data_IF_467865936379
#
_entry.id   IF_467865936379
#
_cell.length_a   1.000
_cell.length_b   1.000
_cell.length_c   1.000
_cell.angle_alpha   90.00
_cell.angle_beta   90.00
_cell.angle_gamma   90.00
#
_symmetry.space_group_name_H-M   'P 1'
#
loop_
_entity.id
_entity.type
_entity.pdbx_description
1 polymer ?
#
# COMPACT_ATOMS: atom_id res chain seq x y z
N UNK A 1 0.88 1.97 10.79
CA UNK A 1 0.71 0.86 10.81
C UNK A 1 1.41 -0.11 10.07
N UNK A 2 1.37 -0.11 8.74
CA UNK A 2 2.26 -1.03 7.98
C UNK A 2 3.76 -0.75 8.82
N UNK A 3 4.07 0.17 8.87
CA UNK A 3 5.74 0.59 9.51
C UNK A 3 6.21 -0.08 10.94
N UNK A 4 4.68 -0.25 11.67
CA UNK A 4 4.39 -0.27 13.11
C UNK A 4 4.07 -2.11 13.02
N UNK A 5 4.31 -2.36 12.05
CA UNK A 5 3.40 -4.01 12.12
C UNK A 5 2.17 -4.28 12.27
N UNK A 6 1.36 -3.36 12.27
CA UNK A 6 -0.24 -3.07 12.10
C UNK A 6 -1.13 -3.84 11.75
N UNK A 7 -0.83 -4.90 10.87
CA UNK A 7 -1.31 -5.16 9.52
C UNK A 7 -2.55 -5.26 9.37
N UNK A 8 -3.10 -6.45 10.26
CA UNK A 8 -4.80 -6.13 10.55
C UNK A 8 -5.68 -4.84 10.57
N UNK A 9 -4.84 -3.90 11.47
CA UNK A 9 -5.45 -2.95 11.26
C UNK A 9 -5.39 -1.83 10.24
N UNK A 10 -4.12 -2.28 9.49
CA UNK A 10 -4.14 -1.07 8.31
C UNK A 10 -5.54 -1.71 7.20
N UNK A 11 -5.09 -3.16 7.06
CA UNK A 11 -6.43 -3.50 6.36
C UNK A 11 -7.65 -2.70 6.70
N UNK A 12 -7.73 -2.76 8.07
CA UNK A 12 -9.45 -2.38 8.64
C UNK A 12 -9.71 -1.22 7.93
N UNK A 13 -8.47 0.02 7.83
CA UNK A 13 -8.43 1.32 7.89
C UNK A 13 -8.41 1.47 5.38
N UNK A 14 -8.35 0.20 5.33
CA UNK A 14 -7.86 0.39 3.54
C UNK A 14 -9.38 0.78 3.07
N UNK A 15 -9.15 1.16 1.95
CA UNK A 15 -10.39 1.19 1.00
C UNK A 15 -11.25 -0.04 0.73
N UNK A 16 -12.79 -0.50 0.63
CA UNK A 16 -12.83 -1.41 0.18
C UNK A 16 -12.91 -2.27 -0.95
N UNK A 17 -11.93 -1.57 -1.69
CA UNK A 17 -11.31 -2.05 -2.86
C UNK A 17 -10.79 -2.93 -2.36
N UNK A 18 -9.56 -2.78 -1.20
CA UNK A 18 -8.37 -3.61 -1.08
C UNK A 18 -9.09 -5.10 0.08
N UNK A 19 -10.25 -4.27 0.98
CA UNK A 19 -10.62 -5.37 1.85
C UNK A 19 -11.38 -6.23 1.45
N UNK A 20 -12.14 -5.94 0.31
CA UNK A 20 -12.66 -7.16 -0.76
C UNK A 20 -11.71 -8.35 -1.16
N UNK A 21 -10.53 -7.69 -2.13
CA UNK A 21 -9.76 -8.21 -2.71
C UNK A 21 -8.93 -9.44 -1.36
N UNK A 22 -8.39 -8.74 -0.74
CA UNK A 22 -7.53 -9.86 -0.09
C UNK A 22 -8.10 -9.89 1.51
N UNK A 23 -7.83 -11.23 2.04
CA UNK A 23 -8.33 -11.55 3.80
C UNK A 23 -7.29 -10.84 4.42
N UNK A 24 -7.69 -11.10 5.61
CA UNK A 24 -6.59 -10.31 7.02
C UNK A 24 -5.78 -11.51 7.05
N UNK A 25 -5.99 -13.00 6.87
CA UNK A 25 -4.75 -13.73 7.31
C UNK A 25 -3.87 -13.74 5.68
N UNK A 26 -4.30 -13.51 4.55
CA UNK A 26 -3.82 -13.28 3.22
C UNK A 26 -2.86 -11.77 3.91
N UNK A 27 -3.49 -10.96 3.90
CA UNK A 27 -2.55 -9.76 4.42
C UNK A 27 -1.18 -9.54 5.20
N UNK A 28 -1.54 -10.63 6.32
CA UNK A 28 -0.95 -10.61 6.85
C UNK A 28 0.51 -11.33 7.00
N UNK A 29 0.43 -12.25 5.80
CA UNK A 29 1.03 -12.92 5.34
C UNK A 29 1.68 -13.02 4.91
N UNK A 30 1.58 -12.04 3.77
CA UNK A 30 2.20 -11.47 2.59
C UNK A 30 2.97 -10.34 3.36
N UNK A 31 2.36 -9.31 4.05
CA UNK A 31 3.25 -8.46 4.68
C UNK A 31 4.49 -8.66 6.03
N UNK A 32 4.43 -9.82 6.28
CA UNK A 32 5.25 -10.52 7.52
C UNK A 32 6.30 -11.48 6.51
N UNK A 33 6.23 -11.66 5.14
CA UNK A 33 6.93 -12.24 4.07
C UNK A 33 7.85 -11.42 3.45
N UNK A 34 7.02 -9.83 3.42
CA UNK A 34 7.71 -9.13 2.34
C UNK A 34 8.00 -7.85 3.38
N UNK A 35 7.58 -7.28 3.72
CA UNK A 35 7.68 -5.89 4.32
C UNK A 35 8.61 -6.77 5.89
N UNK A 36 8.36 -7.46 6.92
CA UNK A 36 9.10 -7.52 7.98
C UNK A 36 10.43 -7.82 7.83
N UNK A 37 11.05 -8.82 6.97
CA UNK A 37 12.47 -8.94 7.15
C UNK A 37 13.31 -7.88 6.48
N UNK A 38 12.76 -6.14 5.77
CA UNK A 38 13.16 -5.42 5.61
C UNK A 38 14.27 -4.58 6.82
N UNK A 39 12.75 -4.63 8.03
CA UNK A 39 13.44 -3.94 9.22
C UNK A 39 12.87 -2.17 9.09
N UNK A 40 13.26 -1.53 10.26
CA UNK A 40 12.58 -0.71 10.03
C UNK A 40 12.99 0.44 9.19
N UNK A 41 11.74 1.70 9.04
CA UNK A 41 11.71 2.43 7.59
C UNK A 41 13.31 3.49 7.97
N UNK A 42 14.42 3.63 7.44
CA UNK A 42 15.26 4.82 7.18
C UNK A 42 14.95 6.32 6.51
N UNK A 43 14.24 5.95 5.33
CA UNK A 43 14.01 6.92 4.63
C UNK A 43 12.87 6.52 3.64
N UNK A 44 12.07 7.52 3.20
CA UNK A 44 11.53 7.29 1.85
C UNK A 44 11.59 8.28 1.00
N UNK A 45 11.76 8.62 -0.11
CA UNK A 45 11.71 9.35 -1.27
C UNK A 45 10.53 9.31 -2.25
N UNK A 46 9.61 10.10 -2.44
CA UNK A 46 8.21 10.13 -3.37
C UNK A 46 9.14 10.07 -5.07
N UNK A 47 8.67 9.39 -5.50
CA UNK A 47 9.11 9.32 -6.64
C UNK A 47 8.76 9.88 -7.90
N UNK A 48 7.13 9.73 -7.86
CA UNK A 48 6.46 10.68 -8.26
C UNK A 48 5.01 9.68 -7.48
N UNK A 49 3.91 10.47 -8.91
CA UNK A 49 2.24 10.43 -8.15
C UNK A 49 1.49 10.43 -9.63
N UNK A 50 0.64 9.23 -10.17
CA UNK A 50 -0.10 8.93 -10.98
C UNK A 50 -1.57 9.01 -11.19
N UNK A 51 -2.55 10.38 -11.77
CA UNK A 51 -4.18 10.00 -11.28
C UNK A 51 -4.15 8.99 -12.71
N UNK A 52 -5.72 7.94 -12.01
CA UNK A 52 -6.41 7.39 -13.56
C UNK A 52 -7.54 7.31 -13.03
N UNK A 53 -8.38 7.09 -13.91
CA UNK A 53 -9.82 6.96 -13.32
C UNK A 53 -9.97 5.44 -13.85
N UNK A 54 -8.83 4.40 -14.50
CA UNK A 54 -9.30 3.36 -15.07
C UNK A 54 -8.03 2.93 -14.33
N UNK A 55 -8.33 1.43 -13.84
CA UNK A 55 -7.26 0.46 -13.69
C UNK A 55 -7.80 -0.82 -14.04
N UNK A 56 -6.71 -1.70 -14.49
CA UNK A 56 -6.86 -3.28 -14.51
C UNK A 56 -7.73 -3.91 -13.35
N UNK A 57 -8.61 -5.06 -13.50
CA UNK A 57 -9.16 -5.74 -12.33
C UNK A 57 -9.74 -4.98 -10.95
N UNK A 58 -9.69 -3.46 -11.12
CA UNK A 58 -10.50 -2.82 -9.83
C UNK A 58 -11.90 -2.10 -10.59
N UNK A 59 -12.72 -1.47 -9.67
CA UNK A 59 -13.93 -1.18 -10.78
C UNK A 59 -13.05 0.96 -10.89
N UNK A 60 -14.22 1.26 -11.72
CA UNK A 60 -13.84 2.68 -11.69
C UNK A 60 -13.70 3.60 -11.19
N UNK A 61 -13.18 4.58 -10.78
CA UNK A 61 -13.22 5.72 -9.97
C UNK A 61 -11.85 6.82 -9.82
N UNK A 62 -11.58 7.77 -9.03
CA UNK A 62 -10.12 8.22 -9.06
C UNK A 62 -9.18 7.60 -8.01
N UNK A 63 -8.37 7.33 -9.03
CA UNK A 63 -7.12 6.83 -8.30
C UNK A 63 -5.71 7.71 -8.02
N UNK A 64 -5.08 7.79 -7.50
CA UNK A 64 -3.55 8.22 -7.49
C UNK A 64 -2.83 6.86 -7.21
N UNK A 65 -1.42 6.77 -7.94
CA UNK A 65 -0.54 5.62 -7.18
C UNK A 65 0.55 6.24 -7.62
N UNK A 66 1.43 6.35 -6.00
CA UNK A 66 2.50 6.74 -5.66
C UNK A 66 3.38 5.74 -5.72
N UNK A 67 4.82 6.31 -6.37
CA UNK A 67 6.18 5.43 -6.66
C UNK A 67 7.26 6.16 -5.14
N UNK A 68 7.51 5.35 -4.50
CA UNK A 68 8.80 5.64 -3.35
C UNK A 68 9.98 4.74 -3.56
N UNK A 69 10.97 5.29 -3.51
CA UNK A 69 12.02 4.93 -3.00
C UNK A 69 12.69 4.91 -1.80
N UNK A 70 13.00 3.81 -1.07
CA UNK A 70 12.71 3.44 0.20
C UNK A 70 14.07 3.17 0.54
N UNK A 71 14.37 3.04 1.81
CA UNK A 71 15.47 2.82 2.93
C UNK A 71 15.16 2.12 3.81
N UNK A 72 15.34 0.79 4.35
CA UNK A 72 15.16 0.02 5.32
C UNK A 72 16.49 -0.36 5.94
N UNK A 73 16.32 -0.57 7.10
CA UNK A 73 17.37 -1.27 7.89
C UNK A 73 18.22 -2.27 7.38
N UNK A 74 17.52 -3.24 6.74
CA UNK A 74 18.36 -4.12 6.50
C UNK A 74 18.16 -4.58 4.67
N UNK A 75 17.97 -3.37 4.22
CA UNK A 75 17.65 -3.51 2.43
C UNK A 75 17.74 -1.78 2.18
N UNK A 76 18.56 -1.85 1.19
CA UNK A 76 18.59 -0.02 0.47
C UNK A 76 17.77 -0.50 -1.32
N UNK A 77 17.00 0.56 -1.75
CA UNK A 77 16.74 0.39 -2.74
C UNK A 77 15.67 0.10 -3.24
N UNK A 78 14.44 -0.31 -2.26
CA UNK A 78 13.14 -0.34 -2.30
C UNK A 78 12.06 0.61 -2.87
N UNK A 79 11.77 -0.31 -3.09
CA UNK A 79 10.20 0.61 -4.56
C UNK A 79 8.77 -0.14 -3.80
N UNK A 80 8.16 1.27 -3.21
CA UNK A 80 7.01 0.92 -2.75
C UNK A 80 6.16 1.74 -3.91
N UNK A 81 5.10 0.68 -4.29
CA UNK A 81 3.74 1.42 -4.39
C UNK A 81 2.70 1.43 -4.29
N UNK A 82 1.75 2.94 -3.78
CA UNK A 82 1.05 2.57 -2.78
C UNK A 82 -0.35 3.42 -3.68
N UNK A 83 -1.46 2.63 -4.08
CA UNK A 83 -2.28 2.83 -5.00
C UNK A 83 -3.71 3.67 -3.75
N UNK A 84 -3.87 4.76 -4.39
CA UNK A 84 -5.01 5.23 -3.05
C UNK A 84 -5.89 5.63 -4.14
N UNK A 85 -7.44 5.53 -4.05
CA UNK A 85 -8.44 5.30 -4.17
C UNK A 85 -9.55 6.66 -3.33
N UNK A 86 -10.10 7.19 -4.40
CA UNK A 86 -10.91 8.22 -3.32
C UNK A 86 -12.70 7.58 -3.23
N UNK A 87 -13.09 6.90 -1.65
CA UNK A 87 -14.03 6.45 -2.09
C UNK A 87 -15.20 7.40 -2.22
N UNK A 88 -16.53 6.92 -2.04
CA UNK A 88 -17.64 7.53 -2.01
C UNK A 88 -18.15 9.04 -1.11
N UNK A 89 -17.57 8.84 -0.14
CA UNK A 89 -17.34 9.63 0.87
C UNK A 89 -16.57 10.78 0.66
N UNK A 90 -15.58 10.85 -0.36
CA UNK A 90 -14.57 11.66 -1.08
C UNK A 90 -13.69 11.82 -0.21
N UNK A 91 -13.23 10.46 0.80
CA UNK A 91 -12.11 10.70 1.79
C UNK A 91 -10.97 9.42 0.57
N UNK A 92 -9.57 9.60 0.62
CA UNK A 92 -8.54 8.96 -0.05
C UNK A 92 -8.06 8.23 1.28
N UNK A 93 -8.36 6.70 0.61
CA UNK A 93 -7.32 5.36 0.89
C UNK A 93 -7.20 4.47 0.44
N UNK A 94 -5.92 3.76 1.46
CA UNK A 94 -5.07 2.73 0.36
C UNK A 94 -6.21 1.68 -0.35
N UNK A 95 -6.02 1.65 -1.56
CA UNK A 95 -6.48 0.44 -2.27
C UNK A 95 -5.46 -0.70 -2.61
N UNK A 96 -4.44 -0.35 -2.33
CA UNK A 96 -3.28 -1.33 -2.92
C UNK A 96 -1.72 -0.71 -2.26
N UNK A 97 -0.79 -2.00 -1.73
CA UNK A 97 0.32 -2.10 -1.73
C UNK A 97 1.39 -2.57 -1.48
N UNK A 98 2.40 -2.36 -2.48
CA UNK A 98 3.27 -3.20 -3.36
C UNK A 98 4.45 -2.85 -3.23
N UNK A 99 5.48 -4.13 -2.60
CA UNK A 99 6.75 -3.52 -2.58
C UNK A 99 7.64 -4.68 -3.35
N UNK A 100 9.15 -3.97 -3.64
CA UNK A 100 9.50 -5.28 -4.21
C UNK A 100 11.38 -4.44 -4.30
#
# INVERSE_FOLDING_TARGET
>A
MIDTSQFSESLGRASPVLQNAITDKSWNRSLRGSRSPLGAVQSRKLLGAKFSEDLPGVPQGDYVIFGFASVFENQDNIIETVTAKKDADGIWRVAGYFIR
#
